data_IF_570260415423
#
_entry.id   IF_570260415423
#
_cell.length_a   1.000
_cell.length_b   1.000
_cell.length_c   1.000
_cell.angle_alpha   90.00
_cell.angle_beta   90.00
_cell.angle_gamma   90.00
#
_symmetry.space_group_name_H-M   'P 1'
#
loop_
_entity.id
_entity.type
_entity.pdbx_description
1 polymer ?
#
# COMPACT_ATOMS: atom_id res chain seq x y z
N UNK A 1 -13.87 -15.36 -1.30
CA UNK A 1 -12.59 -14.46 -1.42
C UNK A 1 -12.54 -12.92 -0.66
N UNK A 2 -13.16 -12.16 -0.53
CA UNK A 2 -13.45 -11.08 -0.02
C UNK A 2 -13.03 -11.13 1.71
N UNK A 3 -13.88 -12.31 2.17
CA UNK A 3 -13.38 -12.77 3.79
C UNK A 3 -11.97 -13.37 4.19
N UNK A 4 -11.90 -14.18 2.91
CA UNK A 4 -10.21 -14.53 2.88
C UNK A 4 -9.40 -13.55 2.81
N UNK A 5 -9.31 -12.41 1.44
CA UNK A 5 -8.39 -11.33 1.68
C UNK A 5 -8.31 -10.65 2.69
N UNK A 6 -9.58 -10.12 3.15
CA UNK A 6 -9.28 -9.59 4.75
C UNK A 6 -8.48 -10.14 6.04
N UNK A 7 -9.11 -11.76 5.87
CA UNK A 7 -8.53 -12.57 6.75
C UNK A 7 -6.62 -12.76 6.56
N UNK A 8 -5.93 -12.41 5.23
CA UNK A 8 -5.07 -12.94 5.33
C UNK A 8 -4.38 -10.76 5.07
N UNK A 9 -4.96 -10.35 4.83
CA UNK A 9 -4.42 -8.67 5.17
C UNK A 9 -4.08 -8.73 6.84
N UNK A 10 -4.84 -9.28 7.97
CA UNK A 10 -4.75 -9.70 8.92
C UNK A 10 -3.10 -9.94 9.30
N UNK A 11 -2.90 -11.27 8.93
CA UNK A 11 -2.00 -11.99 8.60
C UNK A 11 -0.83 -11.48 8.58
N UNK A 12 -0.85 -10.54 7.50
CA UNK A 12 0.17 -9.08 6.94
C UNK A 12 0.44 -8.51 7.97
N UNK A 13 -0.69 -8.34 8.82
CA UNK A 13 -0.37 -7.06 9.76
C UNK A 13 0.48 -7.61 10.96
N UNK A 14 0.02 -8.79 11.11
CA UNK A 14 0.99 -9.67 12.01
C UNK A 14 2.40 -9.82 12.06
N UNK A 15 2.45 -10.52 10.48
CA UNK A 15 3.99 -10.26 9.84
C UNK A 15 4.69 -8.91 9.79
N UNK A 16 4.30 -8.25 9.53
CA UNK A 16 4.84 -6.80 9.35
C UNK A 16 5.40 -6.01 11.17
N UNK A 17 4.43 -6.54 12.11
CA UNK A 17 4.41 -6.60 13.35
C UNK A 17 5.66 -7.34 14.15
N UNK A 18 5.49 -8.41 13.53
CA UNK A 18 7.03 -8.83 14.03
C UNK A 18 8.14 -9.14 13.96
N UNK A 19 8.05 -8.39 12.43
CA UNK A 19 9.51 -8.12 11.56
C UNK A 19 9.78 -6.77 11.60
N UNK A 20 8.74 -5.35 12.71
CA UNK A 20 9.38 -4.10 12.89
C UNK A 20 8.92 -3.54 11.94
N UNK A 21 8.10 -3.66 10.69
CA UNK A 21 7.93 -3.07 9.68
C UNK A 21 6.59 -2.07 10.41
N UNK A 22 6.50 -0.87 10.29
CA UNK A 22 5.70 0.27 10.41
C UNK A 22 4.74 0.59 9.48
N UNK A 23 4.00 -0.56 9.55
CA UNK A 23 2.79 -0.48 8.28
C UNK A 23 1.68 0.59 8.68
N UNK A 24 1.43 1.14 10.33
CA UNK A 24 0.31 1.68 10.25
C UNK A 24 0.87 3.06 10.52
N UNK A 25 2.13 3.73 10.19
CA UNK A 25 2.51 5.07 9.36
C UNK A 25 2.41 4.73 7.93
N UNK A 26 2.87 3.92 7.14
CA UNK A 26 2.73 3.70 5.77
C UNK A 26 1.42 4.10 5.29
N UNK A 27 0.18 3.28 5.69
CA UNK A 27 -0.86 2.90 5.66
C UNK A 27 -2.14 4.03 5.77
N UNK A 28 -1.87 4.27 7.60
CA UNK A 28 -2.74 5.12 7.61
C UNK A 28 -2.35 6.94 8.31
N UNK A 29 -1.54 6.93 7.78
CA UNK A 29 -0.34 8.30 8.89
C UNK A 29 -0.15 8.41 9.80
N UNK A 30 -0.25 7.84 10.86
CA UNK A 30 -0.46 7.35 12.20
C UNK A 30 1.08 7.43 12.57
N UNK A 31 1.54 8.71 12.75
CA UNK A 31 2.84 8.99 13.52
C UNK A 31 2.42 9.03 15.13
N UNK A 32 2.76 7.70 15.51
CA UNK A 32 3.01 8.07 17.12
C UNK A 32 3.89 8.45 17.70
N UNK A 33 4.23 9.52 18.21
CA UNK A 33 5.47 9.87 18.96
C UNK A 33 6.14 9.16 19.95
N UNK A 34 7.57 8.58 19.75
CA UNK A 34 8.22 8.11 20.89
C UNK A 34 8.30 8.28 22.71
N UNK A 35 7.07 9.15 22.73
CA UNK A 35 7.39 9.99 23.98
C UNK A 35 6.14 9.33 24.71
N UNK A 36 6.02 8.52 25.28
CA UNK A 36 5.36 7.51 26.22
C UNK A 36 5.64 6.54 27.35
N UNK A 37 5.41 6.22 28.40
CA UNK A 37 5.52 5.18 29.11
C UNK A 37 4.87 3.68 28.43
N UNK A 38 3.87 3.92 26.93
CA UNK A 38 3.47 3.20 26.84
C UNK A 38 4.21 2.20 25.45
N UNK A 39 5.63 2.74 25.28
CA UNK A 39 6.87 2.24 24.12
C UNK A 39 7.31 1.04 24.35
N UNK A 40 7.21 0.52 25.25
CA UNK A 40 7.45 -0.97 25.74
C UNK A 40 7.06 -2.37 24.80
N UNK A 41 5.93 -2.25 24.94
CA UNK A 41 4.27 -2.90 24.91
C UNK A 41 4.06 -3.12 23.11
N UNK A 42 5.01 -3.19 22.11
CA UNK A 42 4.66 -3.19 20.93
C UNK A 42 4.02 -4.69 21.06
N UNK A 43 3.33 -5.47 22.43
CA UNK A 43 2.34 -6.25 22.29
C UNK A 43 1.42 -6.43 21.30
N UNK A 44 1.28 -7.71 20.76
CA UNK A 44 0.33 -8.15 20.00
C UNK A 44 -1.39 -7.17 20.48
N UNK A 45 -1.51 -7.45 21.73
CA UNK A 45 -3.15 -6.42 22.28
C UNK A 45 -3.15 -5.43 21.93
N UNK A 46 -2.12 -4.71 22.03
CA UNK A 46 -1.81 -2.81 21.29
C UNK A 46 -2.11 -2.72 19.69
N UNK A 47 -1.41 -3.82 19.01
CA UNK A 47 -1.48 -3.32 17.53
C UNK A 47 -2.71 -3.27 17.02
N UNK A 48 -4.10 -3.84 18.15
CA UNK A 48 -5.53 -3.24 17.20
C UNK A 48 -6.07 -4.65 16.51
N UNK A 49 -5.26 -5.36 16.36
CA UNK A 49 -5.17 -6.50 15.69
C UNK A 49 -6.03 -7.73 15.51
N UNK A 50 -6.04 -8.11 17.28
CA UNK A 50 -7.01 -9.26 17.57
C UNK A 50 -8.89 -8.52 17.91
N UNK A 51 -8.15 -6.92 17.84
CA UNK A 51 -9.81 -6.59 17.51
C UNK A 51 -10.50 -6.31 16.56
N UNK A 52 -9.52 -6.22 14.99
CA UNK A 52 -10.03 -6.61 13.80
C UNK A 52 -10.32 -8.23 13.71
N UNK A 53 -9.21 -8.73 14.25
CA UNK A 53 -10.09 -10.53 14.03
C UNK A 53 -11.28 -10.81 14.32
N UNK A 54 -11.60 -10.18 16.02
CA UNK A 54 -12.78 -10.45 16.04
C UNK A 54 -13.60 -9.82 15.24
N UNK A 55 -13.58 -8.44 15.01
CA UNK A 55 -14.79 -7.80 13.91
C UNK A 55 -14.62 -9.11 12.93
N UNK A 56 -14.01 -9.55 12.64
CA UNK A 56 -13.88 -9.87 11.05
C UNK A 56 -14.82 -11.42 11.04
N UNK A 57 -14.81 -12.14 12.79
CA UNK A 57 -15.04 -13.05 12.76
C UNK A 57 -16.93 -13.07 12.72
N UNK A 58 -16.99 -12.49 13.13
CA UNK A 58 -18.84 -12.12 12.88
C UNK A 58 -19.29 -12.04 11.60
N UNK A 59 -18.41 -11.25 10.48
CA UNK A 59 -18.59 -11.56 8.87
C UNK A 59 -18.89 -13.14 8.93
N UNK A 60 -17.48 -13.83 9.01
CA UNK A 60 -17.10 -14.95 8.79
C UNK A 60 -17.85 -16.33 9.21
N UNK A 61 -18.09 -15.96 10.36
CA UNK A 61 -19.18 -17.44 10.81
C UNK A 61 -20.31 -17.03 10.66
N UNK A 62 -21.38 -16.43 10.44
CA UNK A 62 -22.44 -16.15 9.57
C UNK A 62 -22.51 -16.45 8.36
N UNK A 63 -21.64 -15.70 7.28
CA UNK A 63 -21.18 -15.67 6.03
C UNK A 63 -21.55 -17.54 5.76
N UNK A 64 -20.20 -18.24 6.29
CA UNK A 64 -20.05 -19.52 5.91
C UNK A 64 -21.03 -20.18 6.52
N UNK A 65 -21.96 -19.91 7.33
CA UNK A 65 -23.16 -21.04 7.70
C UNK A 65 -24.24 -21.10 6.32
N UNK A 66 -24.53 -19.67 6.27
CA UNK A 66 -25.56 -19.69 5.05
C UNK A 66 -24.44 -20.29 3.36
N UNK A 67 -23.39 -20.10 3.06
CA UNK A 67 -23.03 -20.41 2.37
C UNK A 67 -23.20 -22.02 2.77
N UNK A 68 -22.67 -22.72 3.60
CA UNK A 68 -22.74 -23.83 3.75
C UNK A 68 -24.12 -24.60 3.55
N UNK A 69 -25.26 -24.11 4.25
CA UNK A 69 -26.57 -24.68 4.11
C UNK A 69 -27.19 -24.08 2.48
N UNK A 70 -26.68 -23.33 2.18
CA UNK A 70 -26.85 -22.41 0.58
C UNK A 70 -26.84 -23.71 -0.14
N UNK A 71 -24.96 -24.57 0.11
CA UNK A 71 -24.68 -25.53 -0.59
C UNK A 71 -25.28 -26.94 -0.42
N UNK A 72 -25.53 -27.38 1.11
CA UNK A 72 -26.53 -28.27 1.39
C UNK A 72 -27.65 -28.39 0.53
N UNK A 73 -28.60 -27.20 0.79
CA UNK A 73 -29.74 -27.24 0.23
C UNK A 73 -30.07 -27.50 -1.42
N UNK A 74 -28.98 -27.41 -1.89
CA UNK A 74 -28.54 -26.79 -3.34
C UNK A 74 -29.51 -25.66 -3.78
N UNK A 75 -30.16 -24.65 -2.62
CA UNK A 75 -30.75 -23.30 -3.17
C UNK A 75 -30.17 -21.85 -2.65
N UNK A 76 -29.81 -21.27 -3.49
CA UNK A 76 -29.83 -20.24 -3.14
C UNK A 76 -31.01 -18.93 -2.30
N UNK A 77 -32.02 -19.27 -2.97
CA UNK A 77 -32.93 -18.71 -2.11
C UNK A 77 -33.37 -19.45 -0.69
N UNK A 78 -33.84 -18.90 0.40
CA UNK A 78 -33.67 -17.26 0.76
C UNK A 78 -32.30 -17.13 1.28
N UNK A 79 -31.45 -18.15 1.24
CA UNK A 79 -29.84 -17.80 1.80
C UNK A 79 -29.08 -16.89 1.46
N UNK A 80 -29.18 -16.57 0.31
CA UNK A 80 -28.29 -15.53 -0.49
C UNK A 80 -28.78 -13.88 -0.44
N UNK A 81 -30.15 -13.61 -0.02
CA UNK A 81 -30.73 -12.70 0.43
C UNK A 81 -30.24 -12.82 2.34
N UNK A 82 -29.95 -13.43 2.69
CA UNK A 82 -29.79 -13.58 4.28
C UNK A 82 -28.44 -13.18 4.38
N UNK A 83 -27.56 -13.44 3.36
CA UNK A 83 -26.24 -13.36 3.61
C UNK A 83 -26.13 -11.67 3.55
N UNK A 84 -26.69 -11.60 2.00
CA UNK A 84 -26.39 -10.12 2.30
C UNK A 84 -27.20 -9.07 3.21
N UNK A 85 -28.16 -9.59 4.11
CA UNK A 85 -28.83 -9.16 5.05
C UNK A 85 -28.32 -9.05 6.10
N UNK A 86 -27.29 -9.88 6.41
CA UNK A 86 -26.35 -10.23 7.75
C UNK A 86 -24.87 -9.07 7.55
N UNK A 87 -24.76 -8.95 6.73
CA UNK A 87 -23.26 -8.28 5.97
C UNK A 87 -23.79 -6.78 6.37
N UNK A 88 -24.90 -6.09 5.70
CA UNK A 88 -25.62 -5.15 5.86
C UNK A 88 -26.04 -4.55 6.86
N UNK A 89 -26.59 -5.35 7.55
CA UNK A 89 -26.34 -5.34 8.90
C UNK A 89 -25.43 -5.22 10.09
N UNK A 90 -24.63 -5.81 10.16
CA UNK A 90 -23.44 -5.71 10.66
C UNK A 90 -22.99 -4.62 10.06
N UNK A 91 -21.96 -3.93 9.17
CA UNK A 91 -21.86 -2.73 8.79
C UNK A 91 -22.85 -1.80 9.43
N UNK A 92 -23.70 -1.71 9.45
CA UNK A 92 -24.52 -0.60 9.86
C UNK A 92 -24.98 -1.13 11.34
N UNK A 93 -24.80 -2.14 11.62
CA UNK A 93 -25.16 -2.06 13.31
C UNK A 93 -24.42 -1.03 13.98
N UNK A 94 -25.62 -0.41 14.94
CA UNK A 94 -25.04 1.01 16.03
C UNK A 94 -24.07 0.16 17.09
N UNK A 95 -23.21 1.44 17.86
CA UNK A 95 -21.98 1.02 18.73
C UNK A 95 -23.01 0.88 20.16
N UNK A 96 -23.02 -0.79 20.48
CA UNK A 96 -23.38 -1.30 21.33
C UNK A 96 -23.83 -2.69 21.58
N UNK A 97 -24.48 -2.84 20.26
CA UNK A 97 -25.58 -4.12 20.39
C UNK A 97 -24.28 -5.41 20.34
N UNK A 98 -23.25 -5.52 19.85
CA UNK A 98 -22.13 -6.32 20.12
C UNK A 98 -20.76 -5.89 20.99
N UNK A 99 -20.21 -6.24 21.80
CA UNK A 99 -19.41 -5.84 22.71
C UNK A 99 -18.23 -5.13 21.88
N UNK A 100 -18.17 -4.21 21.97
CA UNK A 100 -16.51 -4.00 21.68
C UNK A 100 -16.80 -3.21 20.37
N UNK A 101 -17.88 -3.46 19.38
CA UNK A 101 -17.78 -2.77 18.48
C UNK A 101 -18.21 -1.39 18.15
N UNK A 102 -18.27 -0.56 19.50
CA UNK A 102 -17.96 0.94 19.26
C UNK A 102 -16.34 1.06 18.70
N UNK A 103 -15.28 0.32 19.09
CA UNK A 103 -13.89 0.72 19.12
C UNK A 103 -13.44 0.44 17.21
N UNK A 104 -14.14 -0.47 16.77
CA UNK A 104 -14.24 -0.69 15.18
C UNK A 104 -14.83 0.48 14.52
N UNK A 105 -15.51 1.21 14.88
CA UNK A 105 -16.12 2.49 13.57
C UNK A 105 -15.25 3.08 13.24
N UNK A 106 -14.09 3.53 13.52
CA UNK A 106 -12.66 4.12 12.83
C UNK A 106 -12.55 3.86 11.52
N UNK A 107 -12.06 1.84 12.02
CA UNK A 107 -12.13 0.85 11.02
C UNK A 107 -12.98 0.68 9.73
N UNK A 108 -14.71 1.02 10.29
CA UNK A 108 -15.71 0.75 9.19
C UNK A 108 -15.73 1.86 8.54
N UNK A 109 -15.54 3.01 9.04
CA UNK A 109 -15.71 4.63 8.36
C UNK A 109 -14.99 4.85 7.28
N UNK A 110 -12.91 4.35 7.87
CA UNK A 110 -12.10 4.43 6.74
C UNK A 110 -12.21 3.20 5.56
N UNK A 111 -12.59 2.17 5.42
CA UNK A 111 -13.16 1.08 4.53
C UNK A 111 -14.23 1.37 3.98
N UNK A 112 -14.84 2.60 4.04
CA UNK A 112 -16.18 2.86 3.52
C UNK A 112 -15.72 4.02 2.04
N UNK A 113 -15.06 4.83 3.06
CA UNK A 113 -14.73 6.16 2.52
C UNK A 113 -13.52 5.90 1.18
N UNK A 114 -12.65 5.31 1.64
CA UNK A 114 -11.49 4.63 1.02
C UNK A 114 -11.99 3.37 -0.53
N UNK A 115 -13.11 2.77 -0.07
CA UNK A 115 -13.77 2.52 -0.80
C UNK A 115 -14.93 2.93 -1.89
N UNK A 116 -15.70 4.42 -1.25
CA UNK A 116 -16.07 5.31 -2.39
C UNK A 116 -15.15 6.28 -3.12
N UNK A 117 -14.19 6.30 -2.02
CA UNK A 117 -12.59 7.14 -3.14
C UNK A 117 -12.14 6.47 -4.07
N UNK A 118 -12.14 5.32 -4.40
CA UNK A 118 -11.74 4.22 -5.22
C UNK A 118 -12.90 4.01 -6.13
N UNK A 119 -14.07 3.73 -5.84
CA UNK A 119 -15.29 4.10 -7.64
C UNK A 119 -15.66 5.23 -7.60
N UNK A 120 -14.97 6.21 -7.14
CA UNK A 120 -15.14 7.62 -7.41
C UNK A 120 -13.69 8.01 -8.13
N UNK A 121 -12.91 7.16 -8.59
CA UNK A 121 -11.40 7.61 -9.01
C UNK A 121 -11.35 8.39 -9.88
N UNK A 122 -10.95 9.72 -9.68
CA UNK A 122 -10.51 10.24 -10.98
C UNK A 122 -10.86 11.80 -10.39
N UNK A 123 -11.98 12.18 -9.24
CA UNK A 123 -12.44 12.92 -8.69
C UNK A 123 -11.60 13.43 -7.20
N UNK A 124 -10.96 12.54 -6.52
CA UNK A 124 -10.27 12.95 -5.37
C UNK A 124 -8.98 12.84 -5.60
N UNK A 125 -7.90 13.35 -4.81
CA UNK A 125 -6.62 12.76 -4.45
C UNK A 125 -6.33 11.70 -4.24
N UNK A 126 -5.28 11.18 -4.77
CA UNK A 126 -5.22 9.66 -4.37
C UNK A 126 -4.33 9.37 -3.50
N UNK A 127 -4.41 9.10 -2.13
CA UNK A 127 -3.57 8.69 -0.86
C UNK A 127 -2.76 7.18 -0.94
N UNK A 128 -1.50 6.89 -0.17
CA UNK A 128 -1.16 5.60 0.07
C UNK A 128 -2.18 4.44 -0.45
N UNK A 129 -3.01 4.57 0.86
CA UNK A 129 -4.47 3.54 1.16
C UNK A 129 -5.17 3.18 0.11
N UNK A 130 -5.61 4.63 -0.60
CA UNK A 130 -6.99 4.31 -1.83
C UNK A 130 -6.19 3.51 -3.14
N UNK A 131 -4.56 3.43 -3.54
CA UNK A 131 -4.41 2.91 -4.23
C UNK A 131 -3.94 1.16 -3.85
N UNK A 132 -3.28 1.31 -2.77
CA UNK A 132 -3.06 -0.20 -2.36
C UNK A 132 -4.14 -0.83 -2.08
N UNK A 133 -5.42 -0.75 -1.68
CA UNK A 133 -6.74 -1.30 -1.52
C UNK A 133 -7.01 -0.86 -3.09
N UNK A 134 -6.69 -0.31 -3.73
CA UNK A 134 -7.34 -0.69 -5.36
C UNK A 134 -6.78 -2.29 -6.14
N UNK A 135 -5.36 -2.03 -5.61
CA UNK A 135 -4.31 -3.23 -5.83
C UNK A 135 -5.06 -4.60 -5.11
N UNK A 136 -5.67 -4.22 -4.05
CA UNK A 136 -6.23 -5.81 -3.90
C UNK A 136 -7.41 -5.78 -4.50
N UNK A 137 -8.27 -5.13 -4.40
CA UNK A 137 -9.53 -5.35 -5.54
C UNK A 137 -9.09 -5.47 -6.74
N UNK A 138 -7.59 -5.59 -7.69
CA UNK A 138 -7.40 -6.22 -8.86
C UNK A 138 -7.70 -7.48 -8.57
N UNK A 139 -7.41 -8.13 -7.34
CA UNK A 139 -7.09 -9.98 -6.92
C UNK A 139 -8.60 -10.21 -7.09
N UNK A 140 -9.33 -9.45 -6.91
CA UNK A 140 -11.04 -9.65 -6.76
C UNK A 140 -11.82 -9.38 -7.73
N UNK A 141 -11.36 -9.79 -9.20
CA UNK A 141 -11.71 -9.37 -10.32
C UNK A 141 -13.11 -10.46 -10.84
N UNK A 142 -12.83 -11.78 -10.33
CA UNK A 142 -13.35 -12.59 -10.33
C UNK A 142 -15.10 -12.57 -9.12
N UNK A 143 -14.62 -11.93 -8.24
CA UNK A 143 -15.56 -11.57 -6.69
C UNK A 143 -16.73 -10.29 -7.19
N UNK A 144 -16.03 -9.31 -8.24
CA UNK A 144 -17.09 -8.39 -9.15
C UNK A 144 -17.69 -8.90 -10.10
N UNK A 145 -16.88 -9.99 -10.90
CA UNK A 145 -17.64 -10.24 -12.05
C UNK A 145 -19.25 -11.39 -11.27
N UNK A 146 -19.06 -11.91 -10.79
CA UNK A 146 -20.03 -12.47 -10.03
C UNK A 146 -21.03 -11.85 -9.25
N UNK A 147 -20.89 -10.44 -9.32
CA UNK A 147 -22.17 -9.94 -9.03
C UNK A 147 -23.00 -9.81 -9.96
N UNK A 148 -22.47 -9.82 -11.37
CA UNK A 148 -23.91 -10.04 -12.38
C UNK A 148 -24.34 -11.17 -12.41
N UNK A 149 -23.80 -12.46 -11.77
CA UNK A 149 -24.15 -13.98 -11.87
C UNK A 149 -25.72 -13.79 -10.78
N UNK A 150 -25.02 -13.25 -9.83
CA UNK A 150 -25.96 -13.03 -8.30
C UNK A 150 -27.29 -12.23 -8.78
N UNK A 151 -27.53 -11.60 -9.54
CA UNK A 151 -28.86 -10.40 -10.38
C UNK A 151 -28.69 -11.29 -11.18
N UNK A 152 -28.18 -11.57 -11.95
CA UNK A 152 -29.14 -13.04 -13.28
C UNK A 152 -29.87 -13.91 -12.79
N UNK A 153 -29.49 -14.66 -11.85
CA UNK A 153 -30.10 -15.75 -10.74
C UNK A 153 -31.21 -15.53 -10.56
N UNK A 154 -31.33 -14.62 -9.88
CA UNK A 154 -32.54 -13.39 -9.78
C UNK A 154 -33.32 -12.99 -10.39
N UNK A 155 -33.05 -13.10 -11.63
CA UNK A 155 -34.22 -12.10 -12.84
C UNK A 155 -35.27 -12.91 -13.43
N UNK A 156 -35.52 -14.08 -13.26
CA UNK A 156 -35.99 -15.22 -13.98
C UNK A 156 -35.25 -15.45 -15.13
N UNK A 157 -33.98 -15.16 -15.67
CA UNK A 157 -33.37 -15.59 -16.43
C UNK A 157 -33.23 -17.24 -16.47
N UNK A 158 -32.98 -18.04 -17.16
CA UNK A 158 -32.60 -19.34 -17.12
C UNK A 158 -31.20 -19.44 -17.21
N UNK A 159 -31.36 -19.98 -15.46
CA UNK A 159 -29.88 -20.35 -14.87
C UNK A 159 -28.30 -20.55 -15.26
N UNK A 160 -28.51 -21.46 -16.73
CA UNK A 160 -27.82 -21.65 -17.48
C UNK A 160 -27.42 -20.98 -18.70
N UNK A 161 -28.06 -19.55 -18.57
CA UNK A 161 -27.26 -18.64 -19.42
C UNK A 161 -26.91 -17.36 -18.26
N UNK A 162 -26.83 -17.84 -17.36
CA UNK A 162 -26.02 -16.74 -16.19
C UNK A 162 -24.26 -16.93 -15.95
N UNK A 163 -23.90 -17.42 -16.84
CA UNK A 163 -22.77 -17.71 -16.69
C UNK A 163 -21.76 -16.99 -17.31
N UNK A 164 -20.58 -16.88 -17.04
CA UNK A 164 -19.29 -15.82 -18.27
C UNK A 164 -19.42 -15.82 -19.87
N UNK A 165 -20.07 -17.44 -19.93
CA UNK A 165 -20.10 -17.29 -21.82
C UNK A 165 -21.40 -16.80 -22.45
N UNK A 166 -22.56 -16.18 -21.61
CA UNK A 166 -23.40 -15.62 -22.24
C UNK A 166 -23.81 -14.00 -21.16
N UNK A 167 -23.15 -13.78 -20.02
CA UNK A 167 -23.15 -12.44 -19.61
C UNK A 167 -21.75 -11.41 -19.91
N UNK A 168 -22.80 -10.09 -20.62
CA UNK A 168 -21.77 -8.92 -21.39
C UNK A 168 -21.14 -8.68 -19.87
N UNK A 169 -21.94 -8.36 -18.68
CA UNK A 169 -22.09 -7.38 -17.73
C UNK A 169 -21.21 -8.33 -16.69
N UNK A 170 -21.07 -10.03 -16.94
CA UNK A 170 -19.76 -10.23 -16.18
C UNK A 170 -18.45 -9.35 -16.63
N UNK A 171 -18.53 -9.64 -17.98
CA UNK A 171 -17.07 -8.33 -18.23
C UNK A 171 -17.03 -7.67 -18.18
N UNK A 172 -17.95 -6.32 -18.09
CA UNK A 172 -17.91 -5.69 -17.85
C UNK A 172 -17.56 -5.32 -16.19
N UNK A 173 -18.07 -5.64 -15.44
CA UNK A 173 -17.50 -5.83 -13.98
C UNK A 173 -16.46 -6.49 -14.14
N UNK A 174 -15.75 -6.85 -14.69
CA UNK A 174 -14.57 -7.58 -14.85
C UNK A 174 -13.61 -6.74 -15.28
N UNK A 175 -13.46 -6.06 -15.58
CA UNK A 175 -12.57 -4.85 -16.20
C UNK A 175 -12.69 -4.01 -15.14
N UNK A 176 -13.89 -3.11 -14.07
CA UNK A 176 -13.63 -2.14 -13.31
C UNK A 176 -12.99 -2.34 -12.58
N UNK A 177 -11.80 -3.37 -11.77
CA UNK A 177 -11.21 -3.15 -10.81
C UNK A 177 -10.05 -2.62 -11.54
N UNK A 178 -9.54 -3.11 -12.28
CA UNK A 178 -8.51 -2.45 -13.69
C UNK A 178 -8.34 -0.83 -13.83
N UNK A 179 -9.74 -0.62 -14.20
CA UNK A 179 -10.58 0.81 -14.51
C UNK A 179 -10.21 1.52 -13.35
N UNK A 180 -10.75 1.56 -12.21
CA UNK A 180 -10.71 2.24 -11.02
C UNK A 180 -8.63 2.63 -10.83
N UNK A 181 -7.90 1.29 -11.15
CA UNK A 181 -6.47 1.68 -11.17
C UNK A 181 -6.26 3.00 -11.51
N UNK A 182 -6.73 2.68 -13.26
CA UNK A 182 -6.23 3.28 -14.36
C UNK A 182 -6.68 4.78 -13.99
N UNK A 183 -7.80 4.83 -13.68
CA UNK A 183 -8.35 6.33 -13.01
C UNK A 183 -7.24 7.40 -11.77
N UNK A 184 -6.97 6.15 -10.61
CA UNK A 184 -6.40 6.70 -9.98
C UNK A 184 -4.68 7.04 -10.37
N UNK A 185 -4.50 6.11 -11.48
CA UNK A 185 -2.97 6.47 -11.66
C UNK A 185 -2.81 7.83 -13.16
N UNK A 186 -4.22 8.05 -13.65
CA UNK A 186 -4.40 9.36 -14.67
C UNK A 186 -4.25 10.51 -13.32
N UNK A 187 -5.30 10.20 -12.40
CA UNK A 187 -5.65 11.44 -11.52
C UNK A 187 -4.19 11.59 -10.85
N UNK A 188 -3.06 10.75 -10.36
CA UNK A 188 -2.18 11.12 -9.72
C UNK A 188 -0.88 11.88 -10.70
N UNK A 189 -1.33 11.52 -12.32
CA UNK A 189 -0.59 12.15 -13.06
C UNK A 189 -0.58 13.72 -13.37
N UNK A 190 -1.95 13.86 -12.93
CA UNK A 190 -2.85 14.80 -13.07
C UNK A 190 -2.47 16.45 -12.08
N UNK A 191 -2.03 15.60 -11.07
CA UNK A 191 -1.83 15.78 -9.29
C UNK A 191 -0.36 16.45 -9.51
N UNK A 192 0.53 15.64 -9.78
CA UNK A 192 2.02 15.60 -9.70
C UNK A 192 2.20 16.32 -10.67
N UNK A 193 1.99 15.90 -11.70
CA UNK A 193 2.75 16.35 -13.66
C UNK A 193 4.04 15.78 -13.33
N UNK A 194 4.16 14.64 -12.99
CA UNK A 194 5.28 13.39 -13.21
C UNK A 194 4.45 12.49 -14.39
N UNK A 195 5.47 12.20 -15.03
CA UNK A 195 5.20 11.22 -15.82
C UNK A 195 5.43 9.66 -15.90
N UNK A 196 6.89 9.61 -14.73
CA UNK A 196 6.81 8.44 -14.21
C UNK A 196 6.41 8.52 -12.73
N UNK A 197 6.27 7.53 -11.89
CA UNK A 197 6.04 6.84 -12.44
C UNK A 197 4.60 6.57 -13.01
N UNK A 198 3.53 7.30 -13.56
CA UNK A 198 1.74 7.42 -12.89
C UNK A 198 1.85 6.79 -14.53
N UNK A 199 2.17 7.42 -15.71
CA UNK A 199 1.60 7.22 -16.77
C UNK A 199 2.13 5.42 -17.18
N UNK A 200 3.20 5.27 -17.10
CA UNK A 200 3.49 3.51 -17.26
C UNK A 200 2.79 3.13 -16.54
N UNK A 201 2.49 3.01 -14.73
CA UNK A 201 1.40 2.36 -14.42
C UNK A 201 0.05 2.46 -14.80
N UNK A 202 -0.19 3.45 -15.44
CA UNK A 202 -2.05 4.00 -16.40
C UNK A 202 -1.60 2.88 -17.49
N UNK A 203 -0.54 2.70 -18.02
CA UNK A 203 -0.24 1.28 -19.33
C UNK A 203 -0.56 0.11 -19.15
N UNK A 204 0.03 -0.09 -17.60
CA UNK A 204 -0.34 -1.62 -16.72
C UNK A 204 -1.59 -1.72 -16.97
N UNK A 205 -2.50 -1.00 -16.31
CA UNK A 205 -4.09 -1.25 -15.92
C UNK A 205 -4.87 -1.02 -16.94
N UNK A 206 -4.32 -0.05 -18.29
CA UNK A 206 -4.86 -0.42 -19.67
C UNK A 206 -4.49 -2.15 -20.03
N UNK A 207 -3.45 -2.46 -19.73
CA UNK A 207 -3.41 -3.80 -20.58
C UNK A 207 -4.37 -5.10 -19.46
N UNK A 208 -4.14 -4.63 -18.46
CA UNK A 208 -5.41 -5.40 -17.34
C UNK A 208 -6.68 -5.35 -18.09
N UNK A 209 -7.40 -4.24 -17.95
CA UNK A 209 -8.58 -4.04 -18.86
C UNK A 209 -8.97 -4.47 -20.36
N UNK A 210 -7.52 -4.33 -21.08
CA UNK A 210 -7.85 -4.86 -22.42
C UNK A 210 -7.49 -6.75 -22.58
N UNK A 211 -6.83 -7.31 -21.32
CA UNK A 211 -6.98 -8.10 -21.23
C UNK A 211 -8.13 -9.01 -20.78
N UNK A 212 -8.92 -8.45 -19.66
CA UNK A 212 -10.09 -9.10 -19.32
C UNK A 212 -11.30 -8.77 -20.74
N UNK A 213 -11.00 -7.69 -21.36
CA UNK A 213 -12.44 -7.25 -22.43
C UNK A 213 -12.18 -8.75 -23.49
N UNK A 214 -11.10 -8.83 -23.94
CA UNK A 214 -10.56 -10.27 -24.72
C UNK A 214 -10.84 -11.05 -24.28
N UNK A 215 -10.80 -11.05 -22.96
CA UNK A 215 -11.05 -12.96 -22.14
C UNK A 215 -12.75 -12.66 -22.22
N UNK A 216 -13.36 -11.75 -22.14
CA UNK A 216 -14.90 -11.62 -21.98
C UNK A 216 -15.73 -11.90 -23.74
N UNK A 217 -14.79 -11.44 -24.24
CA UNK A 217 -15.41 -11.09 -25.92
C UNK A 217 -14.90 -12.79 -26.49
N UNK A 218 -14.08 -13.63 -26.29
CA UNK A 218 -13.69 -14.73 -26.71
C UNK A 218 -14.62 -16.07 -25.64
N UNK A 219 -15.25 -15.67 -24.64
CA UNK A 219 -16.08 -16.54 -24.28
C UNK A 219 -17.57 -15.95 -24.56
N UNK A 220 -17.99 -14.83 -25.06
CA UNK A 220 -18.91 -14.74 -25.99
C UNK A 220 -19.40 -15.19 -27.11
N UNK A 221 -18.14 -15.29 -28.32
CA UNK A 221 -18.10 -15.86 -29.16
C UNK A 221 -17.74 -17.31 -29.40
N UNK A 222 -18.49 -17.87 -28.68
CA UNK A 222 -18.38 -19.29 -28.15
C UNK A 222 -16.68 -20.13 -28.49
N UNK A 223 -16.22 -19.18 -28.03
CA UNK A 223 -14.60 -19.18 -28.27
C UNK A 223 -14.11 -19.63 -29.50
N UNK A 224 -14.87 -18.30 -30.43
CA UNK A 224 -13.89 -18.75 -32.08
C UNK A 224 -12.28 -18.42 -32.22
N UNK A 225 -11.84 -19.08 -33.17
CA UNK A 225 -10.62 -19.16 -32.82
C UNK A 225 -10.00 -17.52 -33.10
N UNK A 226 -10.73 -16.85 -34.09
CA UNK A 226 -10.54 -15.28 -33.96
C UNK A 226 -10.31 -14.33 -32.98
N UNK A 227 -10.89 -14.49 -32.11
CA UNK A 227 -10.85 -13.95 -30.68
C UNK A 227 -10.25 -14.27 -29.57
N UNK A 228 -9.70 -15.59 -30.02
CA UNK A 228 -8.78 -16.24 -29.18
C UNK A 228 -6.94 -15.51 -29.45
N UNK A 229 -6.67 -15.50 -30.41
CA UNK A 229 -5.40 -14.53 -30.73
C UNK A 229 -5.22 -13.47 -30.05
N UNK A 230 -6.81 -12.52 -29.97
CA UNK A 230 -6.19 -11.38 -29.54
C UNK A 230 -6.27 -10.96 -28.25
N UNK A 231 -7.12 -12.27 -27.37
CA UNK A 231 -7.01 -12.66 -25.66
C UNK A 231 -5.42 -13.03 -25.41
N UNK A 232 -4.97 -14.32 -26.29
CA UNK A 232 -3.43 -14.68 -26.02
C UNK A 232 -2.67 -13.57 -26.13
N UNK A 233 -2.37 -12.64 -26.81
CA UNK A 233 -1.91 -11.77 -26.80
C UNK A 233 -1.65 -10.61 -25.93
N UNK A 234 -3.23 -10.47 -25.38
CA UNK A 234 -3.43 -9.31 -24.59
C UNK A 234 -3.06 -9.42 -22.94
N UNK A 235 -3.19 -11.30 -23.04
CA UNK A 235 -2.88 -11.80 -21.75
C UNK A 235 -1.63 -11.94 -21.13
N UNK A 236 -0.81 -12.37 -22.58
CA UNK A 236 0.71 -12.30 -22.67
C UNK A 236 1.37 -11.36 -22.08
N UNK A 237 1.09 -10.21 -23.16
CA UNK A 237 1.46 -8.44 -22.71
C UNK A 237 1.24 -8.30 -20.90
N UNK A 238 0.26 -8.28 -20.71
CA UNK A 238 -0.10 -8.25 -19.71
C UNK A 238 0.43 -8.55 -18.36
N UNK A 239 0.96 -10.07 -18.18
CA UNK A 239 1.78 -10.77 -17.40
C UNK A 239 2.95 -10.41 -17.72
N UNK A 240 3.94 -10.56 -18.89
CA UNK A 240 4.75 -9.81 -18.54
C UNK A 240 5.26 -8.42 -17.91
N UNK A 241 4.40 -7.52 -18.38
CA UNK A 241 4.48 -6.37 -17.95
C UNK A 241 4.32 -6.21 -16.70
N UNK A 242 2.91 -6.60 -15.80
CA UNK A 242 2.95 -6.84 -14.51
C UNK A 242 3.72 -7.61 -13.60
N UNK A 243 3.95 -8.52 -13.93
CA UNK A 243 5.47 -9.87 -13.23
C UNK A 243 6.77 -8.40 -13.23
N UNK A 244 6.70 -8.03 -14.54
CA UNK A 244 8.28 -7.16 -14.47
C UNK A 244 7.74 -6.04 -13.42
N UNK A 245 6.74 -5.20 -13.34
CA UNK A 245 6.40 -4.25 -12.51
C UNK A 245 6.43 -4.75 -11.15
N UNK A 246 5.90 -5.56 -10.45
CA UNK A 246 5.93 -6.16 -9.34
C UNK A 246 7.09 -6.80 -9.06
N UNK A 247 7.95 -6.95 -9.55
CA UNK A 247 9.60 -7.13 -9.02
C UNK A 247 10.59 -6.31 -9.15
N UNK A 248 10.37 -5.15 -9.98
CA UNK A 248 11.12 -4.28 -10.21
C UNK A 248 10.73 -2.78 -9.21
N UNK A 249 9.25 -2.85 -9.79
CA UNK A 249 9.10 -1.49 -8.91
C UNK A 249 8.28 -0.96 -7.27
N UNK A 250 7.63 -2.58 -7.93
CA UNK A 250 6.64 -2.69 -6.56
C UNK A 250 7.45 -3.27 -5.17
N UNK A 251 8.31 -4.46 -5.65
CA UNK A 251 9.30 -5.09 -4.70
C UNK A 251 10.83 -4.41 -4.75
N UNK A 252 11.47 -3.93 -5.66
CA UNK A 252 12.73 -2.84 -5.91
C UNK A 252 13.65 -4.48 -5.86
N UNK A 253 13.23 -5.32 -6.90
CA UNK A 253 13.85 -6.64 -6.90
C UNK A 253 14.60 -6.18 -8.41
N UNK A 254 15.50 -7.36 -8.51
CA UNK A 254 16.26 -7.37 -10.07
C UNK A 254 17.09 -5.57 -10.54
N UNK A 255 17.27 -5.15 -9.95
CA UNK A 255 17.75 -4.17 -10.64
C UNK A 255 19.04 -4.01 -9.95
N UNK A 256 19.63 -4.26 -8.57
CA UNK A 256 20.92 -4.26 -7.95
C UNK A 256 21.89 -5.38 -8.41
N UNK A 257 22.69 -5.12 -9.29
CA UNK A 257 23.28 -6.70 -10.07
C UNK A 257 24.75 -6.23 -9.28
N UNK A 258 24.94 -5.28 -8.81
CA UNK A 258 26.39 -4.42 -7.86
C UNK A 258 26.30 -5.10 -6.86
N UNK A 259 25.47 -5.22 -5.66
CA UNK A 259 25.39 -5.22 -4.86
C UNK A 259 25.58 -6.94 -4.23
N UNK A 260 26.26 -6.96 -2.91
CA UNK A 260 26.23 -8.04 -2.33
C UNK A 260 25.02 -9.20 -2.19
N UNK A 261 23.72 -8.65 -2.66
CA UNK A 261 23.12 -9.77 -2.98
C UNK A 261 22.71 -9.44 -4.23
N UNK A 262 23.06 -10.69 -5.04
CA UNK A 262 22.23 -11.10 -6.44
C UNK A 262 20.69 -10.33 -6.46
N UNK A 263 20.43 -9.83 -7.76
CA UNK A 263 19.06 -9.09 -7.87
C UNK A 263 18.27 -8.59 -6.86
N UNK A 264 18.55 -9.23 -5.43
CA UNK A 264 18.00 -8.05 -4.29
C UNK A 264 17.83 -6.82 -3.69
N UNK A 265 17.56 -6.54 -2.86
CA UNK A 265 17.75 -4.82 -2.09
C UNK A 265 18.76 -5.17 -1.44
N UNK A 266 19.79 -4.40 -0.36
CA UNK A 266 20.39 -4.29 0.25
C UNK A 266 20.32 -4.72 2.13
N UNK A 267 18.54 -3.90 1.79
CA UNK A 267 17.55 -3.86 2.96
C UNK A 267 16.70 -5.18 3.00
N UNK A 268 16.43 -6.27 3.93
CA UNK A 268 15.74 -7.19 3.78
C UNK A 268 15.08 -7.64 4.90
N UNK A 269 13.96 -7.15 5.82
CA UNK A 269 13.98 -6.63 6.86
C UNK A 269 12.66 -8.21 7.30
N UNK A 270 12.16 -9.19 5.98
CA UNK A 270 11.95 -10.47 6.10
C UNK A 270 12.72 -11.53 6.37
N UNK A 271 14.14 -11.36 5.98
CA UNK A 271 15.39 -12.05 6.15
C UNK A 271 15.97 -12.05 7.44
N UNK A 272 15.55 -10.87 8.18
CA UNK A 272 15.74 -10.94 9.50
C UNK A 272 16.59 -9.70 10.04
N UNK A 273 18.02 -10.37 10.85
CA UNK A 273 19.19 -10.10 10.94
C UNK A 273 19.99 -10.07 10.22
N UNK A 274 21.05 -8.82 9.50
CA UNK A 274 22.33 -9.44 8.65
C UNK A 274 23.41 -9.49 10.17
N UNK A 275 24.01 -10.37 9.74
CA UNK A 275 25.21 -11.13 10.12
C UNK A 275 26.16 -10.19 10.29
N UNK A 276 26.11 -9.63 11.70
CA UNK A 276 27.38 -7.82 11.94
C UNK A 276 28.75 -8.22 11.50
N UNK A 277 29.61 -9.04 11.28
CA UNK A 277 30.56 -9.34 10.84
C UNK A 277 30.86 -9.14 9.14
N UNK A 278 29.87 -9.75 8.20
CA UNK A 278 29.71 -9.36 6.95
C UNK A 278 28.62 -8.45 6.07
N UNK A 279 28.14 -8.18 7.24
CA UNK A 279 27.01 -7.30 6.33
C UNK A 279 25.94 -8.63 5.61
N UNK A 280 25.86 -9.30 5.71
CA UNK A 280 25.38 -10.66 4.86
C UNK A 280 23.95 -11.09 5.60
N UNK A 281 22.84 -11.22 4.99
CA UNK A 281 21.70 -12.28 5.32
C UNK A 281 22.32 -14.02 4.85
N UNK A 282 21.61 -14.54 5.89
CA UNK A 282 21.49 -16.23 5.44
C UNK A 282 20.99 -16.19 4.66
N UNK A 283 21.12 -17.23 3.55
CA UNK A 283 21.00 -17.73 2.03
C UNK A 283 19.50 -18.31 2.65
N UNK A 284 19.36 -19.22 3.43
CA UNK A 284 17.74 -19.79 3.66
C UNK A 284 16.87 -18.53 3.99
N UNK A 285 17.14 -17.42 4.46
CA UNK A 285 16.55 -15.99 4.39
C UNK A 285 16.36 -15.45 3.43
N UNK A 286 17.18 -15.37 2.95
CA UNK A 286 17.01 -15.00 1.36
C UNK A 286 16.24 -15.42 0.44
N UNK A 287 16.26 -16.93 0.53
CA UNK A 287 15.65 -17.83 -0.28
C UNK A 287 13.42 -17.72 -0.29
N UNK A 288 13.01 -17.10 0.90
CA UNK A 288 11.57 -16.29 0.75
C UNK A 288 11.36 -15.25 -0.31
N UNK A 289 12.68 -14.34 -0.46
CA UNK A 289 12.59 -13.64 -1.98
C UNK A 289 12.35 -14.40 -3.31
N UNK A 290 13.34 -14.89 -3.49
CA UNK A 290 13.72 -15.67 -4.91
C UNK A 290 11.99 -16.69 -5.07
N UNK A 291 11.54 -17.81 -3.93
CA UNK A 291 10.41 -18.01 -3.96
C UNK A 291 9.03 -17.13 -4.62
N UNK A 292 9.25 -16.13 -3.38
CA UNK A 292 7.99 -15.35 -3.59
C UNK A 292 7.88 -14.59 -5.39
N UNK A 293 9.50 -14.47 -6.03
CA UNK A 293 9.47 -13.56 -7.28
C UNK A 293 8.82 -14.98 -8.29
N UNK A 294 9.30 -16.48 -7.80
CA UNK A 294 8.69 -17.66 -8.89
C UNK A 294 7.47 -17.70 -8.81
N UNK A 295 6.71 -17.65 -7.49
CA UNK A 295 5.37 -17.78 -7.30
C UNK A 295 4.50 -16.62 -7.52
N UNK A 296 5.04 -14.88 -8.10
CA UNK A 296 4.22 -14.34 -8.62
C UNK A 296 3.94 -14.22 -10.12
N UNK A 297 5.31 -14.72 -10.49
CA UNK A 297 5.34 -15.32 -12.34
C UNK A 297 4.38 -16.32 -12.39
N UNK A 298 4.83 -17.39 -11.89
CA UNK A 298 3.60 -18.44 -12.20
C UNK A 298 2.35 -18.45 -12.18
N UNK A 299 1.65 -17.66 -10.95
CA UNK A 299 0.31 -17.39 -11.09
C UNK A 299 0.06 -16.27 -11.65
N UNK A 300 0.83 -15.42 -11.73
CA UNK A 300 0.17 -14.42 -13.11
C UNK A 300 0.19 -15.14 -14.68
N UNK A 301 -0.02 -16.24 -14.76
CA UNK A 301 -0.21 -16.89 -16.18
C UNK A 301 -1.06 -18.05 -15.77
N UNK A 302 -1.75 -17.37 -14.61
CA UNK A 302 -3.13 -18.81 -14.84
C UNK A 302 -4.45 -18.53 -15.52
N UNK A 303 -3.92 -17.36 -16.75
CA UNK A 303 -4.91 -17.69 -17.57
C UNK A 303 -4.43 -18.28 -18.77
N UNK A 304 -3.49 -19.21 -18.79
CA UNK A 304 -2.79 -20.28 -19.69
C UNK A 304 -4.01 -21.53 -19.53
N UNK A 305 -5.03 -22.02 -18.73
CA UNK A 305 -5.74 -22.40 -17.85
C UNK A 305 -6.99 -22.24 -19.11
N UNK A 306 -7.36 -21.40 -19.29
CA UNK A 306 -8.64 -20.72 -20.19
C UNK A 306 -8.01 -20.45 -21.46
N UNK A 307 -6.30 -20.90 -21.90
CA UNK A 307 -5.95 -20.64 -23.32
C UNK A 307 -5.80 -22.38 -23.88
N UNK A 308 -5.85 -22.84 -22.89
CA UNK A 308 -4.91 -24.26 -23.38
C UNK A 308 -6.22 -25.64 -22.93
N UNK A 309 -7.08 -25.41 -22.29
CA UNK A 309 -8.15 -26.27 -20.96
C UNK A 309 -9.51 -26.52 -22.53
N UNK A 310 -10.12 -27.09 -22.73
CA UNK A 310 -10.93 -26.98 -23.87
C UNK A 310 -12.23 -27.11 -22.71
N UNK A 311 -13.74 -26.85 -23.77
CA UNK A 311 -15.12 -25.97 -23.08
C UNK A 311 -15.51 -26.39 -21.35
N UNK A 312 -14.91 -27.61 -21.20
CA UNK A 312 -15.58 -28.45 -19.66
C UNK A 312 -15.15 -27.88 -18.66
N UNK A 313 -13.41 -27.31 -18.81
CA UNK A 313 -12.85 -26.78 -17.55
C UNK A 313 -12.99 -25.36 -17.10
N UNK A 314 -13.06 -24.76 -18.53
CA UNK A 314 -13.71 -23.33 -18.30
C UNK A 314 -14.85 -22.46 -17.84
N UNK A 315 -15.69 -23.66 -18.24
CA UNK A 315 -16.90 -23.68 -17.29
C UNK A 315 -17.02 -23.92 -15.90
N UNK A 316 -16.05 -24.82 -15.41
CA UNK A 316 -16.03 -25.54 -13.88
C UNK A 316 -16.17 -24.07 -12.89
N UNK A 317 -17.26 -24.18 -12.14
CA UNK A 317 -16.81 -22.73 -10.81
C UNK A 317 -15.65 -23.34 -9.82
N UNK A 318 -15.45 -24.97 -9.91
CA UNK A 318 -13.96 -25.34 -8.95
C UNK A 318 -12.80 -24.63 -9.66
N UNK A 319 -12.49 -24.95 -11.00
CA UNK A 319 -11.62 -23.86 -11.59
C UNK A 319 -11.72 -22.23 -11.58
N UNK A 320 -12.95 -21.79 -11.68
CA UNK A 320 -13.03 -20.16 -11.24
C UNK A 320 -12.19 -20.25 -10.21
N UNK A 321 -12.76 -20.91 -9.04
CA UNK A 321 -12.66 -20.67 -7.28
C UNK A 321 -11.27 -20.97 -7.33
N UNK A 322 -10.49 -22.01 -7.80
CA UNK A 322 -9.14 -22.19 -7.94
C UNK A 322 -8.30 -21.02 -8.32
N UNK A 323 -8.56 -20.85 -9.41
CA UNK A 323 -7.83 -19.73 -9.93
C UNK A 323 -8.19 -18.08 -9.26
N UNK A 324 -9.14 -18.12 -8.43
CA UNK A 324 -9.62 -17.11 -7.54
C UNK A 324 -8.84 -16.82 -6.55
N UNK A 325 -8.54 -18.15 -5.86
CA UNK A 325 -7.76 -18.61 -4.65
C UNK A 325 -6.33 -18.52 -5.12
N UNK A 326 -5.88 -18.84 -5.91
CA UNK A 326 -4.52 -18.31 -6.25
C UNK A 326 -4.33 -17.15 -6.26
N UNK A 327 -5.05 -16.04 -7.14
CA UNK A 327 -4.53 -15.36 -7.15
C UNK A 327 -5.04 -14.39 -6.19
N UNK A 328 -5.78 -14.19 -4.77
CA UNK A 328 -5.82 -13.76 -3.59
C UNK A 328 -4.36 -14.22 -2.93
N UNK A 329 -3.81 -15.54 -3.16
CA UNK A 329 -2.55 -15.68 -2.36
C UNK A 329 -1.58 -15.38 -2.57
N UNK A 330 -0.96 -15.22 -4.29
CA UNK A 330 -0.09 -14.27 -5.31
C UNK A 330 -0.03 -12.90 -4.30
N UNK A 331 -1.79 -12.00 -4.14
CA UNK A 331 -1.93 -10.68 -3.47
C UNK A 331 -1.25 -11.12 -2.18
N UNK A 332 -1.76 -11.75 -1.57
CA UNK A 332 -1.25 -11.87 0.06
C UNK A 332 0.22 -11.70 -0.19
N UNK A 333 0.99 -12.56 -0.70
CA UNK A 333 2.63 -12.42 -1.10
C UNK A 333 2.79 -11.36 -1.31
N UNK A 334 2.62 -10.46 -2.28
CA UNK A 334 2.40 -9.21 -2.46
C UNK A 334 2.53 -8.29 -1.77
N UNK A 335 1.75 -7.73 -0.87
CA UNK A 335 1.37 -6.47 -0.18
C UNK A 335 2.33 -7.06 0.62
N UNK A 336 2.68 -8.23 1.63
CA UNK A 336 3.94 -8.06 2.22
C UNK A 336 5.50 -7.51 1.73
N UNK A 337 6.07 -7.56 0.97
CA UNK A 337 6.86 -7.47 0.43
C UNK A 337 6.72 -5.85 -0.11
N UNK A 338 5.48 -5.05 -0.66
CA UNK A 338 5.11 -4.19 -1.22
C UNK A 338 5.20 -3.08 -0.38
N UNK A 339 5.11 -3.12 1.15
CA UNK A 339 4.99 -2.66 2.36
C UNK A 339 6.18 -2.55 3.13
N UNK A 340 6.97 -3.72 2.87
CA UNK A 340 8.19 -3.73 3.36
C UNK A 340 9.17 -2.58 1.93
N UNK A 341 9.01 -2.87 0.84
CA UNK A 341 9.77 -1.88 0.12
C UNK A 341 9.57 -0.34 0.30
N UNK A 342 8.39 -0.46 0.81
CA UNK A 342 7.82 1.42 1.08
C UNK A 342 8.55 1.64 2.67
N UNK A 343 8.67 0.42 3.61
CA UNK A 343 9.32 1.07 4.86
C UNK A 343 10.84 1.33 4.52
N UNK A 344 10.94 0.75 3.75
CA UNK A 344 13.09 0.65 3.61
C UNK A 344 12.73 2.50 2.74
N UNK A 345 12.41 2.44 1.64
CA UNK A 345 12.13 3.70 1.48
C UNK A 345 12.01 4.88 1.93
N UNK A 346 11.22 4.98 2.85
CA UNK A 346 10.68 5.84 3.95
C UNK A 346 11.60 5.97 4.79
N UNK A 347 12.67 5.03 5.32
CA UNK A 347 14.00 4.97 5.99
C UNK A 347 14.82 5.58 5.62
N UNK A 348 15.41 5.72 4.05
CA UNK A 348 16.52 5.68 3.04
C UNK A 348 16.04 7.26 3.17
N UNK A 349 15.02 8.05 3.28
CA UNK A 349 14.14 9.56 2.98
C UNK A 349 14.14 10.28 4.10
N UNK A 350 14.75 9.69 5.36
CA UNK A 350 14.46 10.34 6.33
C UNK A 350 13.07 10.85 6.64
N UNK A 351 11.60 10.16 6.11
CA UNK A 351 10.62 10.68 6.41
C UNK A 351 9.90 10.44 7.85
N UNK A 352 10.84 9.99 8.45
CA UNK A 352 10.10 9.64 9.83
C UNK A 352 10.78 10.14 11.30
N UNK A 353 12.42 10.71 10.25
CA UNK A 353 12.52 11.74 12.03
C UNK A 353 12.32 12.91 12.08
N UNK A 354 11.59 13.03 13.09
CA UNK A 354 11.57 14.71 13.83
C UNK A 354 12.70 14.36 14.32
N UNK A 355 13.37 15.49 14.37
CA UNK A 355 14.85 15.88 14.58
C UNK A 355 14.45 15.11 16.51
N UNK A 356 15.53 13.86 16.53
CA UNK A 356 15.56 13.61 17.96
C UNK A 356 16.12 14.45 18.84
N UNK A 357 15.41 15.53 19.52
CA UNK A 357 16.54 15.87 20.57
C UNK A 357 17.92 15.31 21.20
N UNK A 358 18.90 16.17 20.98
CA UNK A 358 20.04 15.41 21.01
C UNK A 358 19.94 15.47 23.20
N UNK A 359 20.21 14.20 23.70
CA UNK A 359 20.22 14.11 25.33
C UNK A 359 20.88 15.31 25.88
N UNK A 360 21.62 15.67 25.75
CA UNK A 360 22.13 17.27 26.24
C UNK A 360 21.21 18.74 25.62
N UNK A 361 21.16 19.25 26.41
CA UNK A 361 20.87 20.81 25.95
C UNK A 361 22.12 21.48 25.07
N UNK A 362 21.24 21.89 23.78
CA UNK A 362 21.98 22.49 23.01
C UNK A 362 21.96 23.62 23.26
N UNK A 363 23.08 24.45 23.68
CA UNK A 363 22.65 25.98 24.50
C UNK A 363 22.27 27.22 22.68
N UNK A 364 21.11 27.24 23.15
CA UNK A 364 20.70 28.19 22.04
C UNK A 364 21.59 29.15 22.05
N UNK A 365 22.18 29.20 21.42
CA UNK A 365 23.15 30.88 20.95
C UNK A 365 21.85 31.83 20.50
N UNK A 366 21.11 32.50 21.60
CA UNK A 366 20.31 33.64 21.89
C UNK A 366 21.11 34.77 20.56
N UNK A 367 19.78 34.69 19.39
CA UNK A 367 19.79 35.92 18.84
C UNK A 367 20.09 37.39 19.22
N UNK A 368 20.62 37.20 20.31
CA UNK A 368 20.47 38.80 20.73
C UNK A 368 21.45 39.68 20.47
N UNK A 369 21.06 40.58 19.26
CA UNK A 369 21.53 41.57 19.21
C UNK A 369 22.39 42.42 19.90
N UNK A 370 23.34 42.16 19.87
CA UNK A 370 24.80 43.08 21.17
C UNK A 370 25.34 43.51 20.46
N UNK A 371 25.03 45.35 20.95
CA UNK A 371 25.38 46.52 20.62
C UNK A 371 26.79 46.23 21.06
N UNK A 372 27.73 46.98 20.06
CA UNK A 372 29.26 46.68 20.28
C UNK A 372 30.05 47.68 21.11
N UNK A 373 29.76 47.35 22.76
CA UNK A 373 30.46 48.31 23.80
C UNK A 373 30.54 47.87 25.18
N UNK A 374 31.15 47.24 25.66
CA UNK A 374 31.10 47.15 27.22
C UNK A 374 31.12 45.17 27.54
N UNK A 375 32.39 44.76 27.26
CA UNK A 375 32.57 43.47 27.78
C UNK A 375 33.94 42.67 27.58
N UNK A 376 34.50 44.28 28.39
CA UNK A 376 36.24 44.28 28.87
C UNK A 376 35.87 43.74 30.29
N UNK A 377 36.18 42.86 30.90
CA UNK A 377 36.52 42.21 32.02
C UNK A 377 35.26 41.43 32.87
N UNK A 378 35.11 40.30 32.67
CA UNK A 378 34.48 39.49 33.92
C UNK A 378 34.33 38.15 33.02
N UNK A 379 35.15 37.16 33.19
CA UNK A 379 35.08 35.54 32.69
C UNK A 379 36.47 35.08 32.67
N UNK A 380 37.22 35.54 33.38
CA UNK A 380 38.58 34.42 33.66
C UNK A 380 39.43 34.13 34.86
N UNK A 381 38.42 33.04 35.25
CA UNK A 381 39.25 32.58 36.89
C UNK A 381 38.34 30.96 36.41
N UNK A 382 38.37 30.16 35.36
CA UNK A 382 37.99 29.01 35.62
C UNK A 382 38.82 28.49 34.51
N UNK A 383 39.90 26.96 34.83
CA UNK A 383 40.24 26.34 33.94
C UNK A 383 41.90 26.67 33.13
N UNK A 384 42.46 26.76 33.89
CA UNK A 384 44.16 26.51 33.33
C UNK A 384 44.44 24.89 34.03
N UNK A 385 44.63 24.42 32.73
CA UNK A 385 45.12 22.80 32.83
C UNK A 385 45.23 22.45 31.31
N UNK A 386 46.60 23.30 30.50
CA UNK A 386 47.40 22.83 29.89
C UNK A 386 47.01 21.45 28.55
N UNK A 387 48.07 21.40 27.24
CA UNK A 387 48.42 22.33 26.95
C UNK A 387 47.93 22.86 24.92
N UNK A 388 47.87 23.10 23.99
CA UNK A 388 47.83 22.89 22.61
C UNK A 388 48.51 24.28 21.83
N UNK A 389 49.88 24.55 21.65
CA UNK A 389 50.01 25.77 20.94
C UNK A 389 50.21 25.38 19.34
N UNK A 390 50.67 25.99 18.31
CA UNK A 390 49.37 26.97 17.65
C UNK A 390 49.96 26.81 16.08
N UNK A 391 49.00 27.20 15.10
CA UNK A 391 49.39 27.91 13.60
C UNK A 391 47.90 28.49 13.31
N UNK A 392 47.27 29.34 13.06
CA UNK A 392 47.46 30.04 11.79
C UNK A 392 46.80 29.96 10.92
N UNK A 393 45.38 30.48 10.32
CA UNK A 393 45.23 31.65 9.70
C UNK A 393 43.99 32.40 9.73
N UNK A 394 43.98 33.28 9.50
CA UNK A 394 42.81 34.65 10.05
C UNK A 394 42.10 34.44 8.72
N UNK A 395 40.86 34.83 8.52
CA UNK A 395 39.82 36.06 7.83
C UNK A 395 38.79 35.24 6.84
N UNK A 396 37.98 36.54 6.30
CA UNK A 396 36.84 35.86 6.80
C UNK A 396 35.60 35.84 5.94
N UNK A 397 34.38 35.32 5.67
CA UNK A 397 33.48 35.65 4.99
C UNK A 397 32.79 34.57 3.78
N UNK A 398 31.71 33.66 3.80
CA UNK A 398 30.76 33.45 3.13
C UNK A 398 30.47 31.79 3.71
N UNK A 399 29.25 31.96 4.56
CA UNK A 399 28.49 30.21 4.35
C UNK A 399 27.22 30.59 4.10
N UNK A 400 27.13 29.75 2.78
CA UNK A 400 26.51 30.13 2.10
C UNK A 400 25.01 29.09 2.97
N UNK A 401 23.82 29.79 2.76
CA UNK A 401 22.69 28.70 3.62
C UNK A 401 22.54 27.28 2.72
N UNK A 402 22.41 26.07 3.30
CA UNK A 402 21.87 25.04 2.50
C UNK A 402 20.86 24.89 1.74
N UNK A 403 21.17 24.70 0.63
CA UNK A 403 20.54 24.77 -0.12
C UNK A 403 20.29 23.18 -0.44
N UNK A 404 18.45 23.45 -1.12
CA UNK A 404 18.16 21.58 -0.75
C UNK A 404 18.99 21.14 -2.51
N UNK A 405 19.44 19.36 -1.89
CA UNK A 405 20.29 19.26 -3.38
C UNK A 405 19.44 18.57 -4.57
N UNK A 406 18.71 20.00 -5.00
CA UNK A 406 17.95 19.46 -6.26
C UNK A 406 17.39 20.79 -6.66
N UNK A 407 18.42 21.20 -7.38
CA UNK A 407 18.30 22.00 -8.86
C UNK A 407 19.20 21.86 -9.57
N UNK A 408 18.93 21.34 -10.48
CA UNK A 408 19.59 20.51 -12.07
C UNK A 408 20.06 21.73 -12.67
N UNK A 409 21.78 21.56 -12.46
CA UNK A 409 22.57 21.80 -13.69
C UNK A 409 23.65 21.28 -13.95
N UNK A 410 23.23 20.15 -15.22
CA UNK A 410 24.03 20.54 -16.38
C UNK A 410 23.34 18.86 -17.02
N UNK A 411 23.09 19.50 -17.97
CA UNK A 411 22.34 19.00 -19.35
C UNK A 411 23.43 18.14 -19.94
N UNK A 412 23.83 16.64 -19.09
CA UNK A 412 24.53 16.11 -20.12
C UNK A 412 22.95 15.03 -20.38
N UNK A 413 22.85 14.49 -22.12
CA UNK A 413 22.13 13.38 -22.13
C UNK A 413 22.16 12.60 -21.74
N UNK A 414 21.65 12.09 -21.03
CA UNK A 414 21.68 11.00 -20.43
C UNK A 414 20.34 10.26 -21.15
N UNK A 415 20.40 8.63 -21.39
CA UNK A 415 19.48 8.38 -22.38
C UNK A 415 18.22 7.79 -21.12
N UNK A 416 16.90 7.97 -21.59
CA UNK A 416 15.42 8.19 -21.15
C UNK A 416 15.78 6.49 -20.16
N UNK A 417 16.19 5.66 -20.87
CA UNK A 417 16.35 4.39 -19.89
C UNK A 417 17.34 4.70 -18.59
N UNK A 418 18.58 5.05 -18.71
CA UNK A 418 19.50 5.52 -17.78
C UNK A 418 18.66 6.69 -16.87
N UNK A 419 17.80 7.68 -16.79
CA UNK A 419 17.07 8.44 -15.99
C UNK A 419 15.54 7.27 -15.55
N UNK A 420 15.30 6.66 -16.21
CA UNK A 420 14.22 5.49 -15.51
C UNK A 420 15.32 4.58 -14.45
N UNK A 421 16.48 3.75 -14.96
CA UNK A 421 17.01 3.51 -14.30
C UNK A 421 17.48 3.99 -12.75
N UNK A 422 18.03 4.90 -12.98
CA UNK A 422 18.17 6.19 -11.40
C UNK A 422 16.95 6.74 -10.73
N UNK A 423 15.59 6.58 -11.73
CA UNK A 423 14.09 6.84 -11.04
C UNK A 423 13.45 5.78 -10.27
N UNK A 424 13.75 4.40 -10.58
CA UNK A 424 13.24 3.66 -10.40
C UNK A 424 13.33 3.35 -8.67
N UNK A 425 14.62 3.17 -7.68
CA UNK A 425 14.68 3.00 -6.23
C UNK A 425 13.51 4.16 -5.45
N UNK A 426 13.14 5.42 -6.85
CA UNK A 426 13.08 6.25 -5.90
C UNK A 426 11.62 7.13 -7.03
N UNK A 427 11.39 6.08 -7.37
CA UNK A 427 9.60 6.19 -8.61
C UNK A 427 8.44 6.69 -7.32
N UNK A 428 8.31 6.06 -6.20
CA UNK A 428 7.45 6.86 -5.16
C UNK A 428 8.04 7.68 -4.02
N UNK A 429 8.70 8.24 -4.02
CA UNK A 429 9.85 9.04 -3.22
C UNK A 429 8.99 10.57 -3.52
N UNK A 430 7.78 11.09 -4.29
CA UNK A 430 7.73 12.28 -4.38
C UNK A 430 6.11 12.28 -4.41
N UNK A 431 5.36 10.96 -3.87
CA UNK A 431 4.63 10.35 -3.82
C UNK A 431 3.63 10.90 -2.53
N UNK A 432 4.28 11.67 -1.73
CA UNK A 432 4.09 11.46 0.47
C UNK A 432 4.81 13.06 0.71
N UNK A 433 5.00 13.85 -0.48
CA UNK A 433 5.63 15.67 0.25
C UNK A 433 4.20 15.73 0.93
N UNK A 434 4.07 16.35 2.20
CA UNK A 434 3.33 16.94 3.88
C UNK A 434 2.92 18.15 2.14
N UNK A 435 1.43 18.27 2.34
CA UNK A 435 1.35 19.91 2.13
C UNK A 435 1.99 20.55 3.38
N UNK A 436 2.53 21.81 2.33
CA UNK A 436 3.52 22.33 3.04
C UNK A 436 2.55 23.50 3.54
N UNK A 437 3.25 23.00 5.10
CA UNK A 437 1.87 24.51 6.61
C UNK A 437 2.51 25.49 6.62
N UNK A 438 1.80 26.00 5.72
CA UNK A 438 1.97 27.77 5.76
C UNK A 438 1.97 28.04 7.07
N UNK A 439 2.61 28.12 7.83
CA UNK A 439 2.53 28.80 8.91
C UNK A 439 2.47 29.97 8.38
N UNK A 440 0.89 30.59 8.73
CA UNK A 440 0.68 31.83 8.73
C UNK A 440 0.75 32.38 10.01
N UNK A 441 1.78 33.52 10.11
CA UNK A 441 1.94 34.34 11.20
C UNK A 441 0.79 35.08 11.52
N UNK A 442 0.24 34.21 12.74
CA UNK A 442 -0.56 34.43 13.56
C UNK A 442 -0.05 34.91 14.65
N UNK A 443 0.69 35.95 14.36
CA UNK A 443 1.47 37.40 15.34
C UNK A 443 -0.50 38.30 16.17
N UNK A 444 -0.65 37.48 17.42
CA UNK A 444 -1.90 38.35 18.46
C UNK A 444 -0.84 38.14 19.16
N UNK A 445 -0.90 38.86 20.32
CA UNK A 445 -0.09 39.08 21.21
C UNK A 445 -1.16 38.54 22.60
N UNK A 446 -0.73 38.21 22.87
CA UNK A 446 -0.72 37.31 24.77
C UNK A 446 -1.26 38.52 25.58
N UNK A 447 -2.56 38.53 25.81
CA UNK A 447 -3.16 38.87 27.00
C UNK A 447 -3.20 38.28 28.50
N UNK A 448 -2.33 37.95 29.13
CA UNK A 448 -2.60 37.90 30.69
C UNK A 448 -3.72 38.19 31.05
N UNK A 449 -4.76 37.31 31.45
CA UNK A 449 -5.28 37.04 33.07
C UNK A 449 -5.28 35.98 33.75
N UNK A 450 -4.54 35.53 34.99
CA UNK A 450 -5.10 34.65 35.60
C UNK A 450 -6.11 35.38 36.34
N UNK A 451 -7.12 34.25 36.61
CA UNK A 451 -7.40 34.13 37.72
C UNK A 451 -9.21 33.35 38.33
N UNK A 452 -9.25 32.48 39.03
CA UNK A 452 -10.31 32.03 39.77
C UNK A 452 -11.72 31.39 39.67
N UNK A 453 -11.68 30.26 40.08
CA UNK A 453 -13.05 29.82 40.60
C UNK A 453 -13.76 29.03 40.20
N UNK A 454 -14.09 28.01 40.53
CA UNK A 454 -15.42 27.09 41.04
C UNK A 454 -16.49 27.39 40.83
N UNK A 455 -17.29 26.38 40.61
CA UNK A 455 -18.59 25.86 40.77
C UNK A 455 -19.94 26.10 39.73
N UNK A 456 -20.22 24.75 39.33
CA UNK A 456 -22.01 24.92 39.32
C UNK A 456 -22.65 24.83 38.08
N UNK A 457 -22.83 23.81 36.45
CA UNK A 457 -24.31 23.22 36.84
C UNK A 457 -24.40 22.01 36.22
#
# INVERSE_FOLDING_TARGET
>A
MVLLIAFLFLVNCFIWHRTGINYRFIMLGEIQSKNGTQFFNNDFATSKIPLKLYFLTFFIVPCAVCSMLSFALEKLTPLGFLYIGIVSFLFLCPSGLIPYWDKVVHTRKWLVVTLIRLMMSGFFPVEFGDFFLGDIICSLTYSIADIAMFFCVYSHTPNNLCGSSHSRAMGVLSCLPSYWRFMQCLRRFADSGDWFPHLLNAAKYTLGIAYNATLCAYRLSDRSEQRRTPFIVCATLNSILTSAWDLVMDWSVAHNTTSYNWLLRDDLYLAGKKNWENGSYSFSRKLVYYFAMIWDILIRFEWIVYAIAPQTIQQSAVTSFILALLEVLRRFVWIIFRVENEHVANVHLFRVTGDAPLPYPIAQVGDDSMDSSDLGSKAFSSLNDIPITPSHDNNPHSFAEPMPAYRGTFRRRSSVFENISRSIPWAHATDFQRPTVNTVDDRSPETDSESEVESIM
#
